data_IF_269600484127
#
_entry.id   IF_269600484127
#
_cell.length_a   1.000
_cell.length_b   1.000
_cell.length_c   1.000
_cell.angle_alpha   90.00
_cell.angle_beta   90.00
_cell.angle_gamma   90.00
#
_symmetry.space_group_name_H-M   'P 1'
#
loop_
_entity.id
_entity.type
_entity.pdbx_description
1 polymer ?
#
# COMPACT_ATOMS: atom_id res chain seq x y z
N UNK A 1 -7.48 6.56 8.42
CA UNK A 1 -7.49 6.25 7.06
C UNK A 1 -8.34 5.59 6.21
N UNK A 2 -9.48 4.61 6.73
CA UNK A 2 -10.50 3.78 6.63
C UNK A 2 -11.70 4.57 6.63
N UNK A 3 -11.65 5.45 7.04
CA UNK A 3 -12.85 6.52 7.12
C UNK A 3 -12.73 7.69 5.85
N UNK A 4 -11.29 7.64 5.37
CA UNK A 4 -11.24 7.93 4.08
C UNK A 4 -12.21 7.76 2.59
N UNK A 5 -12.29 6.27 2.79
CA UNK A 5 -12.78 5.77 1.31
C UNK A 5 -14.26 5.17 1.67
N UNK A 6 -15.20 6.22 2.37
CA UNK A 6 -16.67 6.35 2.60
C UNK A 6 -16.76 7.67 2.15
N UNK A 7 -16.13 8.11 2.62
CA UNK A 7 -16.05 9.79 2.53
C UNK A 7 -16.60 10.39 1.65
N UNK A 8 -17.69 10.77 1.00
CA UNK A 8 -18.49 11.31 -0.07
C UNK A 8 -18.18 13.08 -0.21
N UNK A 9 -17.85 13.66 0.70
CA UNK A 9 -17.51 15.06 0.48
C UNK A 9 -16.51 15.55 0.52
N UNK A 10 -16.15 15.95 -0.44
CA UNK A 10 -14.62 16.58 -0.69
C UNK A 10 -13.51 17.22 -0.09
N UNK A 11 -14.58 18.19 0.39
CA UNK A 11 -13.87 19.12 1.76
C UNK A 11 -13.14 18.10 2.85
N UNK A 12 -13.93 17.32 3.43
CA UNK A 12 -13.79 16.90 4.38
C UNK A 12 -12.86 15.52 4.10
N UNK A 13 -12.89 15.11 2.78
CA UNK A 13 -11.62 14.36 2.12
C UNK A 13 -10.39 15.11 2.06
N UNK A 14 -10.55 16.19 1.06
CA UNK A 14 -9.44 17.09 1.13
C UNK A 14 -8.43 17.06 2.91
N UNK A 15 -9.58 18.04 3.71
CA UNK A 15 -8.97 18.24 4.84
C UNK A 15 -8.42 16.62 5.94
N UNK A 16 -8.72 15.69 5.57
CA UNK A 16 -8.22 14.39 6.05
C UNK A 16 -6.82 13.98 5.17
N UNK A 17 -6.86 14.23 3.94
CA UNK A 17 -5.59 13.67 3.13
C UNK A 17 -4.37 15.03 3.00
N UNK A 18 -4.91 16.35 3.65
CA UNK A 18 -4.23 17.42 3.89
C UNK A 18 -3.39 17.11 5.34
N UNK A 19 -3.74 16.83 6.24
CA UNK A 19 -3.58 16.33 7.50
C UNK A 19 -3.16 15.26 7.40
N UNK A 20 -3.21 14.63 7.00
CA UNK A 20 -2.06 12.83 6.68
C UNK A 20 -0.67 13.42 5.55
N UNK A 21 -1.06 14.04 4.84
CA UNK A 21 0.33 14.85 4.02
C UNK A 21 1.11 15.44 5.28
N UNK A 22 0.54 16.41 5.80
CA UNK A 22 1.63 17.25 6.78
C UNK A 22 2.34 16.28 7.76
N UNK A 23 1.92 15.42 8.65
CA UNK A 23 2.42 14.44 9.64
C UNK A 23 3.49 13.30 8.50
N UNK A 24 2.87 13.21 7.28
CA UNK A 24 4.04 12.21 6.49
C UNK A 24 5.17 13.36 5.69
N UNK A 25 4.97 14.47 5.47
CA UNK A 25 6.22 15.29 5.54
C UNK A 25 6.98 15.55 6.73
N UNK A 26 6.56 15.39 7.66
CA UNK A 26 7.57 15.64 8.86
C UNK A 26 7.89 13.83 9.04
N UNK A 27 7.16 13.04 9.13
CA UNK A 27 8.17 11.82 8.90
C UNK A 27 9.28 11.44 8.05
N UNK A 28 9.21 12.13 6.24
CA UNK A 28 9.94 12.15 5.25
C UNK A 28 11.29 12.97 5.60
N UNK A 29 10.81 13.75 6.45
CA UNK A 29 12.39 14.70 6.69
C UNK A 29 13.15 14.12 8.01
N UNK A 30 13.27 13.36 8.71
CA UNK A 30 13.66 12.22 9.80
C UNK A 30 14.31 10.96 8.48
N UNK A 31 13.02 10.27 7.81
CA UNK A 31 13.80 9.49 7.09
C UNK A 31 13.18 9.56 5.66
N UNK A 32 13.65 9.80 4.91
CA UNK A 32 13.35 10.41 3.25
C UNK A 32 13.35 8.86 2.13
N UNK A 33 14.09 8.21 2.50
CA UNK A 33 13.84 6.60 2.03
C UNK A 33 13.57 5.50 2.89
N UNK A 34 12.65 6.13 3.96
CA UNK A 34 12.16 4.89 4.64
C UNK A 34 10.84 4.13 3.22
N UNK A 35 10.80 2.63 3.45
CA UNK A 35 9.88 2.19 2.38
C UNK A 35 8.78 1.99 2.87
N UNK A 36 7.84 2.06 3.82
CA UNK A 36 7.17 2.43 4.96
C UNK A 36 6.27 4.05 4.86
N UNK A 37 7.34 4.76 4.84
CA UNK A 37 7.23 6.22 4.34
C UNK A 37 6.65 6.51 3.32
N UNK A 38 7.33 5.98 2.09
CA UNK A 38 7.16 5.79 0.70
C UNK A 38 5.59 5.20 0.43
N UNK A 39 5.43 4.26 0.60
CA UNK A 39 3.94 3.26 0.74
C UNK A 39 2.26 4.05 1.36
N UNK A 40 3.07 5.07 2.32
CA UNK A 40 2.19 5.50 2.88
C UNK A 40 1.95 6.94 2.38
N UNK A 41 3.09 7.88 1.71
CA UNK A 41 2.80 8.81 0.36
C UNK A 41 1.90 7.69 -0.96
N UNK A 42 2.06 6.85 -1.29
CA UNK A 42 1.20 6.29 -2.35
C UNK A 42 -0.12 6.05 -1.92
N UNK A 43 -0.55 6.16 -0.65
CA UNK A 43 -1.59 5.65 0.13
C UNK A 43 -2.49 6.85 -0.08
N UNK A 44 -2.23 8.27 0.29
CA UNK A 44 -2.57 9.47 -0.11
C UNK A 44 -2.91 9.55 -1.22
N UNK A 45 -2.42 9.53 -2.44
CA UNK A 45 -2.42 9.78 -3.53
C UNK A 45 -3.52 8.50 -4.10
N UNK A 46 -3.50 7.07 -3.74
CA UNK A 46 -4.78 5.91 -4.29
C UNK A 46 -5.94 6.36 -3.78
N UNK A 47 -6.23 7.22 -2.16
CA UNK A 47 -7.23 7.67 -1.86
C UNK A 47 -7.92 8.76 -2.46
N UNK A 48 -6.92 9.99 -3.69
CA UNK A 48 -7.83 10.78 -4.23
C UNK A 48 -8.48 9.83 -5.60
N UNK A 49 -7.27 8.94 -6.06
CA UNK A 49 -8.07 8.06 -7.12
C UNK A 49 -8.84 7.40 -6.89
N UNK A 50 -9.50 6.72 -5.76
CA UNK A 50 -10.62 6.23 -5.61
C UNK A 50 -11.88 6.63 -5.17
N UNK A 51 -11.29 8.04 -4.51
CA UNK A 51 -12.37 9.48 -4.96
C UNK A 51 -13.19 9.38 -6.66
N UNK A 52 -12.40 10.00 -6.74
CA UNK A 52 -12.64 10.35 -8.77
C UNK A 52 -11.65 9.81 -9.29
N UNK A 53 -11.65 8.25 -9.70
CA UNK A 53 -10.66 7.76 -10.54
C UNK A 53 -10.50 8.54 -12.02
N UNK A 54 -11.46 9.25 -12.47
CA UNK A 54 -11.86 10.06 -13.59
C UNK A 54 -10.56 11.16 -13.57
N UNK A 55 -10.68 11.79 -12.43
CA UNK A 55 -9.89 13.00 -12.08
C UNK A 55 -8.74 13.28 -11.82
N UNK A 56 -8.69 11.67 -10.83
CA UNK A 56 -7.02 11.59 -10.37
C UNK A 56 -6.47 10.79 -11.11
N UNK A 57 -6.93 9.76 -11.42
CA UNK A 57 -5.92 8.75 -12.16
C UNK A 57 -5.05 8.86 -13.02
N UNK A 58 -5.12 9.74 -13.92
CA UNK A 58 -4.48 10.29 -14.92
C UNK A 58 -3.21 11.01 -14.25
N UNK A 59 -3.94 11.87 -13.23
CA UNK A 59 -2.65 13.08 -12.21
C UNK A 59 -1.80 11.90 -11.40
N UNK A 60 -2.31 10.99 -10.56
CA UNK A 60 -1.71 10.05 -9.59
C UNK A 60 -1.25 8.69 -10.11
N UNK A 61 -1.68 8.46 -11.09
CA UNK A 61 -1.91 6.82 -10.98
C UNK A 61 -0.01 6.79 -11.62
N UNK A 62 0.48 7.10 -12.62
CA UNK A 62 2.03 7.02 -12.94
C UNK A 62 3.03 7.23 -11.98
N UNK A 63 2.50 8.14 -10.92
CA UNK A 63 3.14 8.61 -9.63
C UNK A 63 3.20 7.53 -8.17
N UNK A 64 2.33 6.78 -8.08
CA UNK A 64 1.82 6.12 -7.18
C UNK A 64 3.03 4.71 -8.08
N UNK A 65 2.55 4.25 -9.37
CA UNK A 65 3.23 3.76 -9.33
C UNK A 65 4.71 3.18 -9.26
N UNK A 66 5.41 4.69 -9.74
CA UNK A 66 6.72 5.00 -9.59
C UNK A 66 7.46 4.96 -7.59
N UNK A 67 6.48 5.51 -7.08
CA UNK A 67 6.41 5.05 -5.24
C UNK A 67 6.71 3.50 -5.42
N UNK A 68 6.01 2.58 -5.37
CA UNK A 68 5.84 1.30 -5.08
C UNK A 68 7.07 0.45 -5.86
N UNK A 69 7.84 0.99 -7.35
CA UNK A 69 8.36 0.82 -7.38
C UNK A 69 9.61 0.77 -6.74
N UNK A 70 10.19 2.42 -6.06
CA UNK A 70 11.05 2.63 -5.51
C UNK A 70 11.46 1.83 -4.05
N UNK A 71 10.04 1.88 -2.98
CA UNK A 71 9.78 1.35 -2.46
C UNK A 71 10.03 -0.23 -2.61
N UNK A 72 9.70 -0.75 -3.70
CA UNK A 72 10.22 -2.30 -3.40
C UNK A 72 11.75 -2.54 -3.50
N UNK A 73 12.03 -1.80 -4.75
CA UNK A 73 13.60 -1.76 -4.60
C UNK A 73 14.53 -1.90 -3.54
N UNK A 74 14.27 -0.82 -2.68
CA UNK A 74 14.39 -0.26 -1.75
C UNK A 74 14.55 -1.82 -0.47
N UNK A 75 13.07 -2.37 -0.42
CA UNK A 75 12.53 -3.31 0.82
C UNK A 75 11.84 -4.50 -0.10
N UNK A 76 12.23 -5.21 -1.17
CA UNK A 76 11.70 -6.51 -2.06
C UNK A 76 11.21 -7.49 -1.28
N UNK A 77 11.65 -7.45 0.39
CA UNK A 77 11.30 -8.57 1.26
C UNK A 77 10.22 -8.04 2.48
N UNK A 78 9.96 -6.63 2.39
CA UNK A 78 8.94 -6.21 3.19
C UNK A 78 7.68 -6.53 2.68
N UNK A 79 6.71 -7.75 3.71
CA UNK A 79 5.04 -7.70 3.16
C UNK A 79 4.28 -6.74 2.90
N UNK A 80 4.12 -5.38 3.84
CA UNK A 80 3.38 -4.64 3.28
C UNK A 80 4.04 -3.90 1.97
N UNK A 81 5.40 -3.62 1.74
CA UNK A 81 5.41 -2.96 0.21
C UNK A 81 5.30 -3.86 -0.60
N UNK A 82 5.47 -5.11 -0.78
CA UNK A 82 5.15 -6.30 -1.68
C UNK A 82 3.50 -6.58 -2.00
N UNK A 83 2.92 -6.55 -0.57
CA UNK A 83 1.58 -6.57 -0.89
C UNK A 83 0.50 -5.42 -1.60
N UNK A 84 1.08 -3.94 -0.93
CA UNK A 84 0.44 -2.61 -1.32
C UNK A 84 0.70 -2.51 -3.07
N UNK A 85 2.00 -2.96 -3.47
CA UNK A 85 2.21 -3.06 -5.16
C UNK A 85 1.97 -3.70 -5.12
N UNK A 86 1.26 -5.05 -5.16
CA UNK A 86 0.77 -5.94 -5.91
C UNK A 86 -0.81 -5.73 -6.41
N UNK A 87 -2.08 -4.99 -4.98
CA UNK A 87 -2.86 -4.91 -5.20
C UNK A 87 -2.61 -3.56 -6.10
N UNK A 88 -2.06 -3.02 -6.13
CA UNK A 88 -2.02 -1.05 -6.99
C UNK A 88 -2.14 -2.09 -8.23
N UNK A 89 -1.08 -3.05 -8.70
CA UNK A 89 -0.58 -3.17 -10.50
C UNK A 89 -1.80 -4.52 -10.63
N UNK A 90 -2.55 -5.08 -9.88
CA UNK A 90 -3.33 -6.06 -10.00
C UNK A 90 -4.96 -4.39 -10.38
N UNK A 91 -5.20 -4.12 -9.74
CA UNK A 91 -6.05 -2.91 -9.70
C UNK A 91 -6.06 -2.11 -11.03
N UNK A 92 -4.83 -1.78 -11.35
CA UNK A 92 -4.46 -1.39 -12.45
C UNK A 92 -4.77 -1.94 -13.54
N UNK A 93 -4.10 -3.14 -13.71
CA UNK A 93 -4.59 -4.17 -15.24
C UNK A 93 -5.95 -4.67 -15.22
N UNK A 94 -6.63 -4.60 -13.87
CA UNK A 94 -8.31 -4.64 -13.55
C UNK A 94 -9.24 -3.83 -14.47
N UNK A 95 -8.73 -2.46 -14.51
CA UNK A 95 -8.71 -1.03 -15.31
C UNK A 95 -8.71 -0.88 -16.54
N UNK A 96 -7.61 -1.26 -17.21
CA UNK A 96 -7.26 -1.33 -18.41
C UNK A 96 -7.69 -2.98 -19.15
N UNK A 97 -7.98 -3.70 -18.08
CA UNK A 97 -8.63 -5.66 -19.02
C UNK A 97 -7.28 -6.30 -18.93
N UNK A 98 -6.29 -5.88 -18.40
CA UNK A 98 -5.01 -6.78 -18.87
C UNK A 98 -5.21 -7.97 -17.29
N UNK A 99 -4.71 -8.96 -17.95
CA UNK A 99 -4.41 -9.81 -16.96
C UNK A 99 -4.16 -9.96 -15.58
N UNK A 100 -4.73 -10.41 -14.57
CA UNK A 100 -4.29 -10.24 -12.97
C UNK A 100 -3.76 -11.56 -12.72
N UNK A 101 -3.83 -12.23 -12.89
CA UNK A 101 -3.12 -13.34 -12.25
C UNK A 101 -1.40 -13.10 -11.79
N UNK A 102 -0.66 -12.82 -12.63
CA UNK A 102 0.90 -12.70 -12.44
C UNK A 102 1.09 -11.80 -10.77
N UNK A 103 -0.24 -10.80 -10.69
CA UNK A 103 -0.06 -10.16 -9.25
C UNK A 103 -0.64 -11.04 -8.14
N UNK A 104 -1.18 -11.93 -8.57
CA UNK A 104 -1.51 -13.08 -7.35
C UNK A 104 -1.03 -13.81 -6.73
N UNK A 105 0.33 -14.09 -7.52
CA UNK A 105 1.44 -14.73 -6.75
C UNK A 105 2.86 -13.89 -6.10
N UNK A 106 2.18 -12.65 -6.28
CA UNK A 106 3.01 -11.07 -6.20
C UNK A 106 2.01 -11.60 -4.29
N UNK A 107 0.81 -11.43 -4.54
CA UNK A 107 0.09 -11.29 -3.06
C UNK A 107 0.35 -12.42 -2.39
N UNK A 108 0.91 -13.57 -2.96
CA UNK A 108 0.54 -15.08 -2.02
C UNK A 108 2.09 -14.55 -1.62
N UNK A 109 2.98 -14.44 -2.23
CA UNK A 109 4.90 -13.87 -1.67
C UNK A 109 4.36 -13.09 -0.31
N UNK A 110 3.62 -12.14 -0.52
CA UNK A 110 3.67 -11.04 0.24
C UNK A 110 2.94 -11.82 1.87
N UNK A 111 2.02 -12.63 2.03
CA UNK A 111 1.31 -13.53 2.83
C UNK A 111 2.41 -14.18 3.36
N UNK A 112 3.13 -15.27 2.90
CA UNK A 112 4.06 -15.98 2.77
C UNK A 112 5.46 -14.80 4.01
N UNK A 113 5.69 -13.93 3.24
CA UNK A 113 6.55 -13.18 4.29
C UNK A 113 6.17 -12.44 5.49
N UNK A 114 4.84 -12.22 5.56
CA UNK A 114 3.62 -12.11 7.00
C UNK A 114 3.91 -13.33 7.64
N UNK A 115 3.16 -14.43 7.39
CA UNK A 115 3.99 -15.66 8.18
C UNK A 115 5.41 -15.84 8.93
N UNK A 116 5.92 -15.38 8.16
CA UNK A 116 8.07 -15.96 8.59
C UNK A 116 8.15 -15.18 9.28
N UNK A 117 7.79 -13.74 8.94
CA UNK A 117 8.15 -12.73 10.31
C UNK A 117 7.25 -12.41 11.29
N UNK A 118 5.82 -13.06 11.14
CA UNK A 118 4.81 -14.08 12.49
C UNK A 118 5.29 -14.81 13.32
N UNK A 119 5.82 -15.69 12.76
CA UNK A 119 6.65 -17.17 13.15
C UNK A 119 8.38 -16.85 13.97
N UNK A 120 9.25 -15.65 13.31
CA UNK A 120 10.09 -15.23 13.82
C UNK A 120 9.93 -14.34 15.31
N UNK A 121 8.72 -13.84 15.40
CA UNK A 121 8.59 -12.48 16.61
C UNK A 121 7.96 -13.69 17.63
N UNK A 122 6.87 -14.56 17.05
CA UNK A 122 6.30 -15.71 17.74
C UNK A 122 7.02 -17.02 18.18
N UNK A 123 8.41 -16.99 18.37
CA UNK A 123 9.44 -17.68 18.58
C UNK A 123 10.15 -18.15 20.07
N UNK A 124 9.60 -16.42 20.69
CA UNK A 124 9.85 -16.25 21.73
C UNK A 124 8.81 -16.74 22.59
N UNK A 125 7.69 -17.38 22.41
CA UNK A 125 6.18 -17.58 23.41
C UNK A 125 6.08 -19.19 22.63
N UNK A 126 6.07 -20.11 23.42
CA UNK A 126 5.58 -21.38 22.82
C UNK A 126 4.29 -21.45 23.20
N UNK A 127 3.42 -21.18 22.10
CA UNK A 127 2.16 -21.09 21.95
C UNK A 127 1.73 -21.68 20.37
N UNK A 128 0.90 -22.79 20.67
CA UNK A 128 0.60 -22.94 19.24
C UNK A 128 -0.31 -22.11 18.98
N UNK A 129 0.25 -21.58 17.31
CA UNK A 129 -0.56 -20.44 16.62
C UNK A 129 -0.89 -21.68 15.45
N UNK A 130 -2.97 -21.77 15.68
CA UNK A 130 -2.89 -22.62 14.69
C UNK A 130 -3.52 -21.80 13.28
N UNK A 131 -2.25 -21.29 12.36
CA UNK A 131 -2.80 -20.72 11.02
C UNK A 131 -4.13 -21.00 10.54
N UNK A 132 -5.07 -20.74 10.42
CA UNK A 132 -5.92 -21.09 9.40
C UNK A 132 -5.92 -20.58 8.04
N UNK A 133 -5.57 -21.05 7.11
CA UNK A 133 -5.60 -20.85 5.62
C UNK A 133 -4.71 -20.81 4.93
N UNK A 134 -4.69 -22.40 4.96
CA UNK A 134 -3.92 -22.97 3.74
C UNK A 134 -4.86 -22.83 1.92
#
# INVERSE_FOLDING_TARGET
>A
SLKSWEEKDINVLKAQLDKAQLYLDQAKAISPKNPEILVMQAHIYTNWVAFDGATYGMKYGGVVSGIYMEAHQIAPENPRVVYNKAEWDMGSARYFGKDTAPYCEDIKKALELIVFSYKNVMRCKSTNVIIVGQ
#
